data_IF_516317034889
#
_entry.id   IF_516317034889
#
_cell.length_a   1.000
_cell.length_b   1.000
_cell.length_c   1.000
_cell.angle_alpha   90.00
_cell.angle_beta   90.00
_cell.angle_gamma   90.00
#
_symmetry.space_group_name_H-M   'P 1'
#
loop_
_entity.id
_entity.type
_entity.pdbx_description
1 polymer ?
#
# COMPACT_ATOMS: atom_id res chain seq x y z
N UNK A 1 34.83 19.22 -35.58
CA UNK A 1 32.93 19.62 -35.59
C UNK A 1 32.76 20.80 -34.88
N UNK A 2 31.93 21.60 -35.68
CA UNK A 2 31.90 22.77 -35.17
C UNK A 2 31.44 23.51 -33.84
N UNK A 3 32.17 24.33 -32.73
CA UNK A 3 30.94 24.61 -31.56
C UNK A 3 29.41 24.77 -31.46
N UNK A 4 29.17 25.31 -32.46
CA UNK A 4 27.69 25.66 -32.63
C UNK A 4 26.97 24.06 -33.05
N UNK A 5 27.87 23.01 -33.79
CA UNK A 5 26.89 21.68 -33.74
C UNK A 5 26.99 21.10 -32.62
N UNK A 6 28.32 21.18 -31.90
CA UNK A 6 27.98 20.48 -30.71
C UNK A 6 27.15 20.94 -29.84
N UNK A 7 27.00 22.19 -29.79
CA UNK A 7 25.82 22.87 -28.52
C UNK A 7 24.39 22.53 -29.09
N UNK A 8 24.19 22.38 -30.51
CA UNK A 8 23.12 21.82 -30.83
C UNK A 8 22.82 20.42 -30.58
N UNK A 9 23.96 20.15 -30.55
CA UNK A 9 23.98 18.03 -30.24
C UNK A 9 23.21 18.08 -28.92
N UNK A 10 24.33 18.46 -27.87
CA UNK A 10 23.71 18.97 -26.76
C UNK A 10 22.25 19.25 -25.73
N UNK A 11 21.81 20.71 -26.84
CA UNK A 11 20.54 20.93 -26.44
C UNK A 11 19.50 20.06 -26.96
N UNK A 12 19.72 19.31 -27.85
CA UNK A 12 18.84 18.21 -28.46
C UNK A 12 18.66 17.23 -27.46
N UNK A 13 19.75 16.76 -27.11
CA UNK A 13 20.25 15.15 -26.12
C UNK A 13 19.03 15.86 -25.02
N UNK A 14 19.59 17.33 -24.26
CA UNK A 14 19.03 17.52 -22.67
C UNK A 14 17.37 17.83 -22.69
N UNK A 15 17.01 18.53 -24.20
CA UNK A 15 15.24 18.35 -24.40
C UNK A 15 14.85 16.84 -24.33
N UNK A 16 15.44 15.63 -25.46
CA UNK A 16 15.26 14.61 -24.99
C UNK A 16 15.19 14.19 -23.36
N UNK A 17 16.52 14.19 -22.89
CA UNK A 17 15.91 13.85 -21.46
C UNK A 17 15.03 14.59 -20.05
N UNK A 18 14.82 15.91 -20.67
CA UNK A 18 14.04 16.19 -20.17
C UNK A 18 12.68 15.66 -20.24
N UNK A 19 11.94 15.23 -21.88
CA UNK A 19 10.75 14.59 -22.14
C UNK A 19 10.89 13.88 -21.87
N UNK A 20 11.64 13.01 -21.62
CA UNK A 20 11.74 11.20 -21.21
C UNK A 20 11.48 11.24 -19.51
N UNK A 21 12.20 12.43 -18.95
CA UNK A 21 11.61 12.41 -17.41
C UNK A 21 10.24 13.19 -17.21
N UNK A 22 9.94 13.95 -17.78
CA UNK A 22 8.41 14.33 -17.78
C UNK A 22 7.21 13.01 -18.15
N UNK A 23 7.66 12.62 -19.05
CA UNK A 23 7.00 11.33 -19.61
C UNK A 23 6.82 10.16 -18.49
N UNK A 24 8.34 10.31 -17.89
CA UNK A 24 7.81 8.69 -17.08
C UNK A 24 7.04 9.51 -15.36
N UNK A 25 7.26 10.77 -15.36
CA UNK A 25 6.94 11.64 -14.05
C UNK A 25 5.16 11.43 -14.65
N UNK A 26 4.64 11.72 -15.98
CA UNK A 26 3.53 12.06 -15.82
C UNK A 26 2.39 10.39 -16.60
N UNK A 27 3.48 9.49 -16.30
CA UNK A 27 2.96 7.81 -16.55
C UNK A 27 1.65 7.64 -15.23
N UNK A 28 0.30 7.49 -16.00
CA UNK A 28 -0.53 7.32 -15.13
C UNK A 28 -0.35 6.25 -14.12
N UNK A 29 -0.55 6.80 -12.52
CA UNK A 29 -0.53 5.44 -11.95
C UNK A 29 -1.34 4.54 -12.18
N UNK A 30 -1.31 3.24 -12.20
CA UNK A 30 -1.60 1.72 -12.56
C UNK A 30 -3.08 2.24 -11.82
N UNK A 31 -4.11 2.24 -12.33
CA UNK A 31 -5.67 2.44 -11.41
C UNK A 31 -5.83 1.63 -11.06
N UNK A 32 -5.71 0.41 -11.29
CA UNK A 32 -5.84 -1.17 -10.94
C UNK A 32 -5.18 -1.37 -9.70
N UNK A 33 -3.82 -1.27 -10.11
CA UNK A 33 -3.14 -1.35 -8.70
C UNK A 33 -3.37 -0.46 -7.22
N UNK A 34 -3.58 1.00 -7.42
CA UNK A 34 -4.29 2.07 -7.13
C UNK A 34 -5.49 1.43 -6.37
N UNK A 35 -6.55 1.02 -6.74
CA UNK A 35 -7.68 0.63 -6.87
C UNK A 35 -7.41 -0.48 -5.48
N UNK A 36 -7.21 -1.67 -6.38
CA UNK A 36 -6.55 -2.95 -5.55
C UNK A 36 -6.58 -2.65 -4.02
N UNK A 37 -5.16 -1.85 -4.00
CA UNK A 37 -4.69 -1.54 -2.60
C UNK A 37 -5.42 -0.76 -1.93
N UNK A 38 -6.57 0.42 -2.32
CA UNK A 38 -7.12 1.20 -1.58
C UNK A 38 -8.57 -0.26 -1.02
N UNK A 39 -8.69 -0.73 -1.77
CA UNK A 39 -9.86 -2.11 -1.26
C UNK A 39 -9.51 -2.77 -0.29
N UNK A 40 -8.23 -2.94 -0.29
CA UNK A 40 -7.59 -3.51 0.46
C UNK A 40 -7.79 -2.87 2.25
N UNK A 41 -6.75 -1.84 1.72
CA UNK A 41 -7.09 -0.70 3.17
C UNK A 41 -8.78 -0.42 3.74
N UNK A 42 -9.63 -0.66 2.73
CA UNK A 42 -11.03 -1.04 3.21
C UNK A 42 -11.29 -2.12 3.92
N UNK A 43 -11.05 -3.23 3.25
CA UNK A 43 -11.39 -4.36 3.94
C UNK A 43 -10.79 -4.54 5.15
N UNK A 44 -8.98 -4.13 5.99
CA UNK A 44 -8.79 -3.95 7.06
C UNK A 44 -9.98 -3.40 8.24
N UNK A 45 -10.47 -2.00 7.37
CA UNK A 45 -11.54 -1.23 8.74
C UNK A 45 -12.45 -1.50 8.43
N UNK A 46 -13.09 -2.35 7.74
CA UNK A 46 -14.44 -3.43 8.19
C UNK A 46 -14.10 -4.26 9.15
N UNK A 47 -12.97 -5.24 8.89
CA UNK A 47 -12.56 -6.53 9.79
C UNK A 47 -12.28 -6.02 11.17
N UNK A 48 -11.44 -4.65 11.36
CA UNK A 48 -11.47 -3.82 12.36
C UNK A 48 -12.80 -3.55 13.50
N UNK A 49 -14.00 -3.20 12.92
CA UNK A 49 -14.80 -2.97 13.59
C UNK A 49 -15.64 -3.93 13.73
N UNK A 50 -15.75 -5.10 12.74
CA UNK A 50 -15.96 -6.57 13.27
C UNK A 50 -15.53 -6.98 14.46
N UNK A 51 -14.30 -6.99 14.53
CA UNK A 51 -13.60 -7.50 15.54
C UNK A 51 -14.14 -6.89 17.09
N UNK A 52 -13.55 -5.72 16.61
CA UNK A 52 -14.17 -4.68 18.12
C UNK A 52 -15.63 -5.32 18.41
N UNK A 53 -17.09 -5.13 17.87
CA UNK A 53 -18.07 -6.29 17.72
C UNK A 53 -17.79 -7.10 18.22
N UNK A 54 -17.21 -8.29 18.08
CA UNK A 54 -16.74 -9.73 18.54
C UNK A 54 -16.30 -9.56 20.02
N UNK A 55 -15.46 -8.82 20.24
CA UNK A 55 -14.44 -8.89 21.52
C UNK A 55 -15.85 -8.18 22.48
N UNK A 56 -16.82 -6.82 21.76
CA UNK A 56 -17.67 -6.98 22.82
C UNK A 56 -18.84 -7.75 23.50
N UNK A 57 -19.22 -8.34 22.31
CA UNK A 57 -20.37 -9.52 22.20
C UNK A 57 -19.55 -10.65 23.23
N UNK A 58 -18.64 -11.21 22.84
CA UNK A 58 -17.78 -12.01 23.81
C UNK A 58 -17.69 -11.97 25.48
N UNK A 59 -17.34 -10.24 26.08
CA UNK A 59 -17.64 -9.71 26.98
C UNK A 59 -18.65 -9.75 27.70
N UNK A 60 -19.67 -9.82 26.73
CA UNK A 60 -21.70 -9.74 27.00
C UNK A 60 -22.16 -11.24 27.39
N UNK A 61 -20.98 -12.21 26.75
CA UNK A 61 -21.78 -13.70 26.88
C UNK A 61 -23.10 -14.13 25.42
N UNK A 62 -23.20 -12.35 24.67
CA UNK A 62 -23.69 -12.77 23.96
C UNK A 62 -23.09 -13.41 22.75
N UNK A 63 -21.79 -13.44 22.27
CA UNK A 63 -21.30 -14.44 21.33
C UNK A 63 -21.50 -15.78 21.49
N UNK A 64 -22.57 -16.38 20.50
CA UNK A 64 -23.42 -18.07 21.02
C UNK A 64 -22.04 -18.84 20.76
N UNK A 65 -21.05 -18.26 19.69
CA UNK A 65 -19.88 -19.33 19.67
C UNK A 65 -18.86 -18.48 18.81
N UNK A 66 -17.50 -19.12 19.43
CA UNK A 66 -15.80 -18.46 19.16
C UNK A 66 -15.68 -18.29 17.38
N UNK A 67 -16.17 -19.42 17.06
CA UNK A 67 -15.80 -19.36 15.79
C UNK A 67 -15.64 -18.67 14.77
N UNK A 68 -16.34 -17.43 14.57
CA UNK A 68 -16.55 -16.36 13.77
C UNK A 68 -15.11 -15.67 13.83
N UNK A 69 -14.86 -15.37 15.27
CA UNK A 69 -14.33 -14.55 15.77
C UNK A 69 -12.51 -15.00 15.39
N UNK A 70 -12.33 -15.89 15.56
CA UNK A 70 -11.43 -16.99 14.73
C UNK A 70 -11.15 -16.56 13.47
N UNK A 71 -12.24 -16.61 12.74
CA UNK A 71 -12.52 -16.90 11.48
C UNK A 71 -11.98 -15.13 11.00
N UNK A 72 -12.30 -14.08 11.55
CA UNK A 72 -11.98 -12.64 11.32
C UNK A 72 -10.58 -11.94 11.56
N UNK A 73 -10.05 -12.98 12.47
CA UNK A 73 -8.69 -13.17 12.99
C UNK A 73 -7.90 -13.39 11.77
N UNK A 74 -8.06 -14.51 11.72
CA UNK A 74 -7.32 -15.12 10.45
C UNK A 74 -7.28 -14.38 8.44
N UNK A 75 -9.05 -13.59 8.47
CA UNK A 75 -8.52 -12.63 7.36
C UNK A 75 -8.66 -11.26 7.90
N UNK A 76 -8.04 -10.34 8.58
CA UNK A 76 -7.13 -9.80 9.29
C UNK A 76 -5.94 -9.99 9.36
N UNK A 77 -4.91 -11.00 9.56
CA UNK A 77 -3.27 -11.37 9.22
C UNK A 77 -3.46 -11.66 7.80
N UNK A 78 -4.64 -11.99 6.56
CA UNK A 78 -4.58 -12.48 5.26
C UNK A 78 -4.62 -10.79 4.70
N UNK A 79 -5.29 -9.90 5.31
CA UNK A 79 -5.42 -8.73 4.80
C UNK A 79 -3.98 -7.48 5.04
N UNK A 80 -3.31 -7.80 5.87
CA UNK A 80 -2.27 -7.61 6.36
C UNK A 80 -0.96 -8.03 5.89
N UNK A 81 -1.03 -8.97 5.55
CA UNK A 81 -0.52 -9.93 4.21
C UNK A 81 -0.25 -9.50 3.00
N UNK A 82 -1.30 -8.93 2.30
CA UNK A 82 -1.47 -8.32 0.88
C UNK A 82 -0.85 -6.88 1.20
N UNK A 83 -1.53 -6.00 2.49
CA UNK A 83 -0.60 -5.00 2.82
C UNK A 83 0.82 -4.94 3.00
N UNK A 84 1.49 -5.43 2.97
CA UNK A 84 2.86 -5.76 2.84
C UNK A 84 3.59 -5.55 1.46
N UNK A 85 2.81 -5.78 0.73
CA UNK A 85 3.27 -5.30 -0.97
C UNK A 85 2.74 -4.21 -1.35
N UNK A 86 3.52 -3.05 -0.82
CA UNK A 86 3.31 -1.44 -0.96
C UNK A 86 3.49 -1.17 -2.43
N UNK A 87 2.77 -0.67 -2.94
CA UNK A 87 2.64 -0.56 -4.66
C UNK A 87 3.71 0.60 -4.90
N UNK A 88 4.49 0.78 -6.77
CA UNK A 88 5.29 1.33 -6.77
C UNK A 88 4.90 2.74 -7.09
N UNK A 89 3.81 3.17 -7.26
CA UNK A 89 3.11 4.74 -7.12
C UNK A 89 3.43 5.30 -6.24
N UNK A 90 3.53 4.70 -4.85
CA UNK A 90 3.74 5.10 -3.57
C UNK A 90 5.72 5.47 -3.69
N UNK A 91 5.81 6.74 -3.47
CA UNK A 91 7.23 7.28 -3.78
C UNK A 91 8.04 6.12 -2.65
N UNK A 92 9.62 6.40 -2.69
CA UNK A 92 10.28 5.64 -1.57
C UNK A 92 10.18 5.88 -0.28
N UNK A 93 10.04 7.38 -0.50
CA UNK A 93 10.40 7.91 1.61
C UNK A 93 8.59 7.54 1.70
N UNK A 94 7.81 7.29 1.22
CA UNK A 94 5.82 7.04 0.91
C UNK A 94 6.35 5.67 1.96
N UNK A 95 6.45 4.60 0.97
CA UNK A 95 6.60 3.12 1.09
C UNK A 95 7.48 2.71 2.57
N UNK A 96 8.83 3.71 2.46
CA UNK A 96 9.77 3.86 3.98
C UNK A 96 9.16 3.93 4.91
N UNK A 97 7.99 4.52 5.24
CA UNK A 97 7.01 4.86 6.60
C UNK A 97 6.25 3.95 6.89
N UNK A 98 5.56 3.74 5.64
CA UNK A 98 4.41 2.52 5.51
C UNK A 98 4.84 1.28 5.70
N UNK A 99 6.55 0.83 5.48
CA UNK A 99 6.65 -0.49 5.42
C UNK A 99 6.92 -0.43 7.66
N UNK A 100 7.19 0.41 8.10
CA UNK A 100 7.69 0.89 9.32
C UNK A 100 6.28 0.48 10.02
N UNK A 101 5.19 1.59 9.52
CA UNK A 101 3.81 1.17 10.15
C UNK A 101 3.38 -0.29 10.02
N UNK A 102 3.49 -0.89 8.91
CA UNK A 102 3.11 -2.42 8.87
C UNK A 102 3.83 -3.04 9.26
N UNK A 103 5.35 -3.40 9.43
CA UNK A 103 6.01 -3.93 10.36
C UNK A 103 5.27 -4.04 12.05
N UNK A 104 5.09 -2.87 12.35
CA UNK A 104 4.29 -2.72 14.14
C UNK A 104 3.05 -3.16 14.04
N UNK A 105 2.53 -3.20 12.92
CA UNK A 105 0.83 -4.18 13.26
C UNK A 105 0.90 -5.09 13.11
N UNK A 106 2.42 -6.54 12.24
CA UNK A 106 2.36 -7.21 12.04
C UNK A 106 2.89 -8.03 13.22
N UNK A 107 3.71 -7.02 14.55
CA UNK A 107 4.43 -7.45 15.21
C UNK A 107 3.32 -7.55 16.59
N UNK A 108 2.23 -6.75 16.48
CA UNK A 108 0.68 -7.04 17.14
C UNK A 108 0.13 -8.05 17.14
N UNK A 109 -0.29 -8.22 15.67
CA UNK A 109 -0.94 -9.12 15.54
C UNK A 109 -0.19 -10.32 15.44
N UNK A 110 0.85 -10.58 15.68
CA UNK A 110 1.03 -12.30 15.81
C UNK A 110 1.83 -12.53 17.53
N UNK A 111 1.99 -11.42 17.72
CA UNK A 111 2.44 -11.27 19.66
C UNK A 111 1.03 -11.97 20.26
N UNK A 112 1.72 -13.50 20.72
CA UNK A 112 0.98 -14.58 21.61
C UNK A 112 1.00 -13.88 22.85
#
# INVERSE_FOLDING_TARGET
>A
MNTTQLLKLINTLAAVFILAFLVKKSLPINVEEHQQYKNTLNQQKEIDVILNQDILKSRSDILTYYDPFLKHLYQLKNTQNKLNIIPIFINHDGRKILNKIIQVYLELINKK
#
